data_IF_962374187348
#
_entry.id   IF_962374187348
#
_cell.length_a   1.000
_cell.length_b   1.000
_cell.length_c   1.000
_cell.angle_alpha   90.00
_cell.angle_beta   90.00
_cell.angle_gamma   90.00
#
_symmetry.space_group_name_H-M   'P 1'
#
loop_
_entity.id
_entity.type
_entity.pdbx_description
1 polymer ?
#
# COMPACT_ATOMS: atom_id res chain seq x y z
N UNK A 1 32.84 -26.81 19.84
CA UNK A 1 32.16 -26.75 18.25
C UNK A 1 30.59 -26.01 18.49
N UNK A 2 30.73 -25.10 18.21
CA UNK A 2 29.85 -23.93 18.20
C UNK A 2 28.92 -23.89 17.58
N UNK A 3 27.66 -23.95 18.06
CA UNK A 3 26.63 -23.90 17.08
C UNK A 3 25.88 -22.71 17.05
N UNK A 4 25.69 -22.49 16.19
CA UNK A 4 25.05 -20.91 15.55
C UNK A 4 23.66 -21.22 15.58
N UNK A 5 22.54 -20.22 16.48
CA UNK A 5 21.50 -19.95 16.87
C UNK A 5 21.06 -19.42 15.82
N UNK A 6 20.37 -19.48 14.85
CA UNK A 6 19.73 -18.91 14.13
C UNK A 6 18.17 -18.20 14.65
N UNK A 7 18.56 -17.01 15.59
CA UNK A 7 17.75 -15.83 15.56
C UNK A 7 16.78 -15.93 14.34
N UNK A 8 15.12 -16.14 14.06
CA UNK A 8 14.13 -15.60 13.15
C UNK A 8 13.39 -14.14 13.72
N UNK A 9 14.00 -13.31 12.71
CA UNK A 9 13.49 -12.12 13.14
C UNK A 9 12.10 -11.83 12.81
N UNK A 10 11.12 -11.80 13.39
CA UNK A 10 9.59 -11.57 12.94
C UNK A 10 9.32 -10.47 12.20
N UNK A 11 9.07 -10.37 10.91
CA UNK A 11 8.58 -9.47 10.40
C UNK A 11 7.25 -8.93 10.61
N UNK A 12 6.75 -8.09 10.79
CA UNK A 12 5.29 -7.82 11.29
C UNK A 12 4.89 -6.91 9.74
N UNK A 13 4.04 -7.93 9.26
CA UNK A 13 3.17 -7.82 7.64
C UNK A 13 2.25 -6.32 7.77
N UNK A 14 2.96 -5.20 7.80
CA UNK A 14 2.40 -3.93 7.51
C UNK A 14 1.39 -4.20 6.06
N UNK A 15 -0.30 -4.41 6.05
CA UNK A 15 -0.93 -4.31 5.65
C UNK A 15 -1.37 -2.76 5.13
N UNK A 16 -0.86 -2.37 4.14
CA UNK A 16 -1.74 -1.26 3.96
C UNK A 16 -2.28 -1.39 2.37
N UNK A 17 -3.78 -0.81 2.41
CA UNK A 17 -4.56 -1.19 1.41
C UNK A 17 -3.89 -0.17 0.03
N UNK A 18 -3.63 -0.51 -0.58
CA UNK A 18 -3.45 -0.16 -2.00
C UNK A 18 -4.86 0.25 -2.39
N UNK A 19 -5.37 1.24 -2.21
CA UNK A 19 -6.50 1.86 -2.80
C UNK A 19 -5.64 1.75 -4.47
N UNK A 20 -5.51 1.41 -5.82
CA UNK A 20 -5.11 1.83 -6.84
C UNK A 20 -6.63 2.53 -7.73
N UNK A 21 -6.33 3.81 -7.05
CA UNK A 21 -7.06 5.04 -7.57
C UNK A 21 -6.40 5.00 -9.42
N UNK A 22 -7.33 5.05 -10.06
CA UNK A 22 -6.93 5.09 -11.84
C UNK A 22 -6.14 6.82 -11.69
N UNK A 23 -4.89 6.66 -12.29
CA UNK A 23 -4.14 7.41 -12.95
C UNK A 23 -4.67 8.84 -13.56
N UNK A 24 -5.74 9.16 -14.11
CA UNK A 24 -6.89 9.79 -14.74
C UNK A 24 -8.17 9.95 -14.44
N UNK A 25 -8.49 10.99 -12.93
CA UNK A 25 -8.85 11.77 -12.74
C UNK A 25 -9.09 12.64 -11.67
N UNK A 26 -7.80 13.33 -11.68
CA UNK A 26 -7.72 14.91 -11.26
C UNK A 26 -8.74 16.13 -12.13
N UNK A 27 -9.16 15.74 -12.70
CA UNK A 27 -10.94 16.13 -13.41
C UNK A 27 -12.10 16.07 -12.94
N UNK A 28 -12.08 16.31 -11.60
CA UNK A 28 -14.01 16.55 -11.09
C UNK A 28 -13.80 16.41 -9.56
N UNK A 29 -13.06 18.08 -9.23
CA UNK A 29 -13.29 18.65 -8.09
C UNK A 29 -14.66 19.40 -8.00
N UNK A 30 -15.42 18.84 -7.67
CA UNK A 30 -17.33 19.13 -7.62
C UNK A 30 -16.71 19.94 -6.48
N UNK A 31 -16.80 20.93 -6.55
CA UNK A 31 -16.96 22.17 -5.30
C UNK A 31 -18.41 22.25 -5.32
N UNK A 32 -19.14 21.97 -4.52
CA UNK A 32 -20.07 21.51 -3.84
C UNK A 32 -20.99 22.52 -3.39
N UNK A 33 -20.05 23.64 -3.59
CA UNK A 33 -20.90 25.19 -3.30
C UNK A 33 -22.69 25.16 -3.62
N UNK A 34 -23.45 24.95 -2.98
CA UNK A 34 -25.03 24.81 -3.20
C UNK A 34 -25.07 26.58 -3.01
N UNK A 35 -24.97 27.45 -4.07
CA UNK A 35 -25.36 29.04 -3.49
C UNK A 35 -26.57 29.15 -3.81
N UNK A 36 -27.17 29.00 -2.38
CA UNK A 36 -29.00 29.36 -2.34
C UNK A 36 -28.95 30.70 -2.37
N UNK A 37 -29.67 31.12 -3.65
CA UNK A 37 -30.11 32.49 -3.98
C UNK A 37 -31.10 32.96 -2.99
N UNK A 38 -31.49 32.27 -1.49
CA UNK A 38 -32.92 32.94 -0.81
C UNK A 38 -32.24 33.11 0.14
N UNK A 39 -30.82 33.35 0.49
CA UNK A 39 -30.38 33.69 2.36
C UNK A 39 -29.23 34.58 1.76
N UNK A 40 -28.97 35.75 2.93
CA UNK A 40 -28.09 36.65 2.89
C UNK A 40 -26.37 36.07 2.17
N UNK A 41 -26.36 37.27 1.61
CA UNK A 41 -25.34 36.85 0.44
C UNK A 41 -24.05 36.93 1.49
N UNK A 42 -23.16 35.33 0.99
CA UNK A 42 -21.98 35.56 1.51
C UNK A 42 -21.15 36.04 1.55
N UNK A 43 -20.39 36.84 2.46
CA UNK A 43 -19.36 37.91 1.88
C UNK A 43 -17.98 37.55 1.93
N UNK A 44 -17.68 38.88 0.94
CA UNK A 44 -16.42 38.28 0.24
C UNK A 44 -15.36 37.79 0.94
N UNK A 45 -15.54 38.11 2.31
CA UNK A 45 -14.26 37.93 3.21
C UNK A 45 -14.85 36.60 3.43
N UNK A 46 -15.87 35.87 3.98
CA UNK A 46 -16.40 34.10 4.09
C UNK A 46 -16.10 33.31 2.74
N UNK A 47 -16.46 33.95 1.61
CA UNK A 47 -15.62 33.38 0.33
C UNK A 47 -14.63 33.34 0.29
N UNK A 48 -13.53 34.16 0.29
CA UNK A 48 -12.28 34.09 0.54
C UNK A 48 -11.64 33.64 1.49
N UNK A 49 -11.81 32.75 2.84
CA UNK A 49 -11.65 32.10 3.70
C UNK A 49 -11.85 31.16 3.85
N UNK A 50 -13.30 30.21 3.27
CA UNK A 50 -13.18 29.24 2.63
C UNK A 50 -12.22 28.84 1.49
N UNK A 51 -12.11 29.78 0.52
CA UNK A 51 -11.60 29.54 -0.79
C UNK A 51 -9.69 29.25 0.15
N UNK A 52 -9.47 29.49 0.70
CA UNK A 52 -8.05 30.03 1.54
C UNK A 52 -7.64 28.62 2.02
N UNK A 53 -8.68 28.28 2.86
CA UNK A 53 -8.74 26.76 3.75
C UNK A 53 -8.93 25.66 2.78
N UNK A 54 -9.74 25.74 1.37
CA UNK A 54 -9.45 24.69 0.63
C UNK A 54 -8.18 24.79 -0.43
N UNK A 55 -7.60 25.81 -0.58
CA UNK A 55 -6.04 25.97 -1.25
C UNK A 55 -4.96 25.62 -0.19
N UNK A 56 -5.25 25.83 1.18
CA UNK A 56 -4.11 24.53 1.92
C UNK A 56 -4.55 23.43 2.12
N UNK A 57 -5.78 22.70 2.30
CA UNK A 57 -6.46 21.89 2.27
C UNK A 57 -5.24 20.97 1.08
N UNK A 58 -5.42 21.17 -0.60
CA UNK A 58 -4.86 20.75 -1.58
C UNK A 58 -3.66 20.87 -1.35
N UNK A 59 -3.21 21.87 -0.81
CA UNK A 59 -1.52 21.92 -0.92
C UNK A 59 -0.86 20.65 0.34
N UNK A 60 -1.74 20.37 1.31
CA UNK A 60 -1.17 19.39 2.26
C UNK A 60 -1.33 17.82 1.30
N UNK A 61 -2.71 17.75 0.41
CA UNK A 61 -2.70 16.12 -0.03
C UNK A 61 -1.85 16.45 -1.18
N UNK A 62 -1.44 17.18 -1.57
CA UNK A 62 -0.35 17.54 -2.78
C UNK A 62 1.00 16.79 -2.43
N UNK A 63 1.49 17.50 -1.21
CA UNK A 63 2.36 17.24 -0.53
C UNK A 63 2.65 15.72 -0.07
N UNK A 64 1.64 15.22 0.60
CA UNK A 64 1.32 13.57 0.90
C UNK A 64 1.23 12.88 -0.36
N UNK A 65 1.10 12.91 -1.23
CA UNK A 65 0.58 12.27 -2.22
C UNK A 65 2.00 11.95 -2.93
N UNK A 66 3.14 13.53 -3.05
CA UNK A 66 4.15 13.27 -3.45
C UNK A 66 5.17 12.39 -2.57
N UNK A 67 4.66 12.79 -1.61
CA UNK A 67 5.99 11.52 -0.64
C UNK A 67 5.83 10.20 0.03
N UNK A 68 4.27 9.76 -0.16
CA UNK A 68 3.73 8.59 -1.02
C UNK A 68 4.35 7.80 -1.90
N UNK A 69 4.02 8.81 -2.68
CA UNK A 69 5.12 8.29 -4.30
C UNK A 69 6.40 8.10 -4.17
N UNK A 70 7.27 9.19 -3.57
CA UNK A 70 8.63 8.90 -3.29
C UNK A 70 8.76 7.84 -2.46
N UNK A 71 7.88 7.76 -1.40
CA UNK A 71 8.15 6.22 -0.39
C UNK A 71 7.95 4.81 -1.29
N UNK A 72 6.44 5.17 -2.41
CA UNK A 72 6.21 4.00 -3.44
C UNK A 72 7.37 3.34 -4.28
N UNK A 73 8.10 4.36 -5.17
CA UNK A 73 9.33 4.32 -6.02
C UNK A 73 10.69 3.95 -5.28
N UNK A 74 10.87 3.63 -4.01
CA UNK A 74 11.40 3.63 -2.92
C UNK A 74 11.63 1.99 -2.75
N UNK A 75 10.70 1.42 -1.91
CA UNK A 75 10.01 0.31 -2.12
C UNK A 75 10.30 -0.75 -3.62
N UNK A 76 9.35 -0.25 -4.10
CA UNK A 76 9.96 -1.13 -5.90
C UNK A 76 10.99 -1.06 -6.32
N UNK A 77 11.76 -0.16 -5.80
CA UNK A 77 13.43 -0.42 -6.30
C UNK A 77 14.17 -1.33 -5.69
N UNK A 78 13.88 -1.02 -4.47
CA UNK A 78 14.21 -2.22 -3.33
C UNK A 78 13.77 -3.60 -3.71
N UNK A 79 13.07 -3.87 -3.79
CA UNK A 79 12.26 -5.21 -4.42
C UNK A 79 12.72 -5.70 -5.54
N UNK A 80 12.97 -4.62 -6.58
CA UNK A 80 13.55 -5.37 -8.25
C UNK A 80 15.15 -5.75 -7.57
N UNK A 81 15.61 -4.75 -6.74
CA UNK A 81 17.46 -4.91 -5.82
C UNK A 81 17.05 -6.68 -5.02
N UNK A 82 16.21 -6.83 -4.57
CA UNK A 82 16.14 -8.13 -4.04
C UNK A 82 16.19 -9.64 -4.94
N UNK A 83 15.13 -8.87 -5.78
CA UNK A 83 15.01 -9.95 -6.83
C UNK A 83 16.02 -10.68 -7.84
N UNK A 84 17.16 -9.43 -8.19
CA UNK A 84 18.16 -9.70 -8.85
C UNK A 84 19.59 -10.17 -8.03
N UNK A 85 19.45 -9.73 -6.72
CA UNK A 85 20.08 -10.38 -5.69
C UNK A 85 21.22 -9.16 -5.43
N UNK A 86 21.16 -7.47 -5.96
CA UNK A 86 21.96 -6.57 -6.28
C UNK A 86 21.83 -5.43 -4.71
N UNK A 87 22.66 -4.86 -4.69
CA UNK A 87 23.09 -3.66 -4.01
C UNK A 87 22.37 -2.48 -4.87
N UNK A 88 21.60 -1.59 -4.07
CA UNK A 88 21.00 -0.35 -4.23
C UNK A 88 21.99 0.05 -5.67
N UNK A 89 23.08 0.51 -5.27
CA UNK A 89 24.31 1.00 -5.54
C UNK A 89 24.95 0.30 -6.83
N UNK A 90 25.00 -0.86 -6.92
CA UNK A 90 25.10 -2.03 -7.65
C UNK A 90 24.09 -1.80 -9.33
N UNK A 91 22.87 -2.04 -8.58
CA UNK A 91 21.64 -1.91 -9.74
C UNK A 91 21.62 -0.70 -10.10
N UNK A 92 21.94 0.41 -9.30
CA UNK A 92 21.62 2.04 -10.14
C UNK A 92 22.68 1.56 -11.28
N UNK A 93 24.23 1.35 -11.09
CA UNK A 93 25.21 1.45 -12.25
C UNK A 93 25.01 0.29 -13.31
N UNK A 94 24.40 -0.56 -12.64
CA UNK A 94 23.95 -1.53 -13.74
C UNK A 94 22.52 -1.21 -14.76
N UNK A 95 21.61 -0.68 -14.05
CA UNK A 95 20.58 -0.06 -14.78
C UNK A 95 20.99 1.24 -15.94
N UNK A 96 21.58 2.00 -15.21
CA UNK A 96 22.47 2.82 -16.36
C UNK A 96 23.24 2.72 -17.72
N UNK A 97 23.74 1.03 -17.30
CA UNK A 97 24.51 0.61 -18.41
C UNK A 97 23.49 -0.15 -19.60
N UNK A 98 22.47 -0.70 -18.89
CA UNK A 98 21.19 -1.26 -19.63
C UNK A 98 20.64 -0.67 -20.39
N UNK A 99 20.14 -1.30 -21.90
CA UNK A 99 19.88 -0.94 -23.15
C UNK A 99 18.15 -0.64 -22.80
N UNK A 100 17.31 -0.46 -23.62
CA UNK A 100 15.79 -0.04 -22.91
C UNK A 100 15.35 -1.09 -23.27
N UNK A 101 15.37 -2.08 -23.78
CA UNK A 101 14.37 -3.66 -24.48
C UNK A 101 14.93 -4.34 -22.56
N UNK A 102 16.60 -4.67 -22.24
CA UNK A 102 17.02 -4.82 -21.49
C UNK A 102 16.17 -4.68 -19.85
N UNK A 103 15.78 -3.30 -19.78
CA UNK A 103 15.50 -2.84 -18.75
C UNK A 103 13.62 -3.57 -18.67
N UNK A 104 13.01 -3.46 -20.30
CA UNK A 104 12.18 -3.70 -19.93
C UNK A 104 11.80 -5.06 -19.69
N UNK A 105 12.32 -6.00 -20.08
CA UNK A 105 12.58 -7.60 -19.72
C UNK A 105 12.65 -7.82 -18.23
N UNK A 106 13.83 -6.84 -17.50
CA UNK A 106 13.92 -7.31 -16.14
C UNK A 106 12.66 -6.73 -15.42
N UNK A 107 12.33 -5.42 -15.99
CA UNK A 107 10.46 -5.01 -15.11
C UNK A 107 9.51 -6.13 -15.45
N UNK A 108 9.32 -6.69 -16.49
CA UNK A 108 8.53 -7.77 -16.77
C UNK A 108 8.72 -8.69 -16.38
N UNK A 109 9.80 -9.45 -16.25
CA UNK A 109 9.93 -10.25 -15.55
C UNK A 109 10.00 -10.28 -13.97
N UNK A 110 10.16 -9.09 -13.25
CA UNK A 110 9.53 -8.54 -11.70
C UNK A 110 8.22 -9.39 -11.85
N UNK A 111 7.71 -8.12 -12.53
CA UNK A 111 5.98 -8.12 -12.73
C UNK A 111 5.53 -9.67 -12.50
N UNK A 112 5.92 -10.33 -13.17
CA UNK A 112 5.90 -11.85 -13.14
C UNK A 112 6.00 -12.35 -12.39
N UNK A 113 7.06 -12.12 -11.47
CA UNK A 113 7.55 -13.42 -9.94
C UNK A 113 6.48 -12.71 -9.23
N UNK A 114 6.48 -10.97 -8.62
CA UNK A 114 5.88 -10.09 -8.09
C UNK A 114 4.27 -10.47 -7.67
N UNK A 115 4.18 -10.44 -8.92
CA UNK A 115 2.61 -10.53 -9.38
C UNK A 115 1.95 -11.81 -8.84
N UNK A 116 2.59 -13.09 -8.48
CA UNK A 116 2.43 -14.51 -8.73
C UNK A 116 2.43 -14.32 -6.56
N UNK A 117 3.37 -13.22 -5.85
CA UNK A 117 3.06 -13.02 -4.55
C UNK A 117 1.82 -11.92 -3.76
N UNK A 118 1.59 -11.39 -4.80
CA UNK A 118 0.65 -10.36 -4.98
C UNK A 118 -0.79 -10.70 -5.39
N UNK A 119 -1.37 -11.79 -5.27
CA UNK A 119 -2.80 -11.83 -5.67
C UNK A 119 -3.95 -11.21 -4.74
N UNK A 120 -4.55 -10.88 -5.33
CA UNK A 120 -5.51 -10.24 -4.28
C UNK A 120 -6.47 -11.36 -3.57
N UNK A 121 -6.42 -10.89 -2.71
CA UNK A 121 -7.28 -12.04 -1.66
C UNK A 121 -8.67 -12.11 -2.19
N UNK A 122 -8.93 -13.52 -2.39
CA UNK A 122 -10.45 -13.60 -2.67
C UNK A 122 -11.42 -13.07 -1.50
N UNK A 123 -12.68 -12.72 -2.13
CA UNK A 123 -13.40 -12.48 -1.19
C UNK A 123 -14.08 -13.02 0.21
N UNK A 124 -13.71 -14.26 -0.42
CA UNK A 124 -14.12 -15.12 0.92
C UNK A 124 -12.71 -15.07 1.39
N UNK A 125 -11.64 -14.92 1.74
CA UNK A 125 -10.63 -14.79 2.30
C UNK A 125 -10.40 -13.58 3.52
N UNK A 126 -10.87 -12.35 2.29
CA UNK A 126 -11.28 -11.28 3.27
C UNK A 126 -12.54 -11.34 4.30
N UNK A 127 -13.73 -12.10 3.37
CA UNK A 127 -14.45 -12.11 4.84
C UNK A 127 -13.75 -13.13 5.85
N UNK A 128 -13.51 -13.58 6.06
CA UNK A 128 -12.96 -14.95 6.64
C UNK A 128 -11.93 -14.28 7.52
N UNK A 129 -10.87 -13.19 7.37
CA UNK A 129 -10.10 -12.82 8.18
C UNK A 129 -10.97 -11.39 8.93
N UNK A 130 -12.02 -10.63 8.26
CA UNK A 130 -12.98 -9.92 8.93
C UNK A 130 -13.95 -10.54 9.85
N UNK A 131 -14.31 -11.47 9.57
CA UNK A 131 -15.09 -12.20 10.63
C UNK A 131 -14.43 -12.59 11.97
N UNK A 132 -13.04 -13.10 11.56
CA UNK A 132 -12.04 -13.40 12.76
C UNK A 132 -11.44 -12.31 13.53
N UNK A 133 -11.08 -10.97 12.65
CA UNK A 133 -10.96 -9.81 13.48
C UNK A 133 -12.11 -9.36 14.34
N UNK A 134 -13.64 -9.57 14.09
CA UNK A 134 -14.82 -9.12 14.45
C UNK A 134 -15.30 -10.55 15.80
N UNK A 135 -14.66 -11.82 15.72
CA UNK A 135 -14.84 -12.55 16.55
C UNK A 135 -13.94 -12.65 18.14
N UNK A 136 -12.76 -12.15 17.69
CA UNK A 136 -11.39 -12.02 18.13
C UNK A 136 -12.13 -11.21 19.96
N UNK A 137 -12.99 -10.41 19.57
CA UNK A 137 -13.91 -9.79 20.82
C UNK A 137 -14.06 -10.43 21.88
N UNK A 138 -14.57 -11.81 21.42
CA UNK A 138 -15.48 -12.59 22.35
C UNK A 138 -14.40 -13.87 22.95
N UNK A 139 -13.55 -14.34 23.07
CA UNK A 139 -12.81 -15.34 23.31
C UNK A 139 -11.13 -15.67 22.97
N UNK A 140 -10.53 -15.20 23.90
CA UNK A 140 -8.98 -15.44 23.33
C UNK A 140 -8.01 -16.94 23.29
N UNK A 141 -8.90 -17.86 23.14
CA UNK A 141 -8.41 -19.17 22.67
C UNK A 141 -8.74 -20.16 21.82
N UNK A 142 -9.46 -19.49 20.52
CA UNK A 142 -9.85 -19.46 19.33
C UNK A 142 -8.62 -19.54 18.23
N UNK A 143 -8.03 -18.55 18.39
CA UNK A 143 -6.92 -18.10 17.49
C UNK A 143 -5.63 -18.84 17.20
N UNK A 144 -5.78 -20.03 17.49
CA UNK A 144 -4.80 -21.31 17.11
C UNK A 144 -5.75 -22.36 16.58
N UNK A 145 -6.84 -22.52 16.53
CA UNK A 145 -7.36 -23.71 15.93
C UNK A 145 -7.58 -23.22 13.80
N UNK A 146 -7.70 -22.42 13.29
CA UNK A 146 -7.76 -21.94 11.80
C UNK A 146 -6.02 -21.86 11.42
N UNK A 147 -4.97 -21.31 12.15
CA UNK A 147 -4.09 -21.57 11.59
C UNK A 147 -3.55 -23.04 11.76
N UNK A 148 -3.65 -24.17 12.68
CA UNK A 148 -3.04 -24.97 13.10
C UNK A 148 -3.72 -25.89 11.72
N UNK A 149 -4.69 -26.45 11.58
CA UNK A 149 -5.21 -26.50 10.23
C UNK A 149 -4.53 -26.11 8.83
N UNK A 150 -4.06 -24.94 8.84
CA UNK A 150 -3.96 -24.76 7.55
C UNK A 150 -1.65 -24.73 7.73
N UNK A 151 -1.25 -24.86 8.98
CA UNK A 151 -0.37 -25.75 9.14
C UNK A 151 0.22 -27.09 9.00
N UNK A 152 -1.22 -28.24 9.01
CA UNK A 152 -1.15 -29.01 8.92
C UNK A 152 -0.54 -29.86 10.06
N UNK A 153 -0.58 -29.62 11.42
CA UNK A 153 -0.76 -30.29 12.67
C UNK A 153 -1.94 -30.71 12.85
N UNK A 154 -1.81 -31.93 13.50
CA UNK A 154 -3.14 -33.01 13.80
C UNK A 154 -4.16 -32.04 15.33
N UNK A 155 -5.27 -32.20 14.89
CA UNK A 155 -5.83 -31.74 15.73
C UNK A 155 -6.56 -33.11 16.59
N UNK A 156 -4.98 -33.18 17.50
CA UNK A 156 -5.17 -33.97 18.29
C UNK A 156 -4.82 -33.49 20.09
N UNK A 157 -5.51 -32.84 20.77
CA UNK A 157 -6.59 -33.71 22.25
C UNK A 157 -7.36 -32.33 22.54
#
# INVERSE_FOLDING_TARGET
MASLGLHRVSMHSISHPFICLPYKSLCALKIKTSISCTGKKPSDADLAWELAAEVVKLNTHKAENQEAMRKSKEVLFSEICRTVALEEGEMRKKWKRMGEEERRGLVEEFLGNWGQRFHPLSARSVKEMVEEYVSEEDDHSSLFLGLKRWMGFPEDW
#
